data_IF_127600421163
#
_entry.id   IF_127600421163
#
_cell.length_a   1.000
_cell.length_b   1.000
_cell.length_c   1.000
_cell.angle_alpha   90.00
_cell.angle_beta   90.00
_cell.angle_gamma   90.00
#
_symmetry.space_group_name_H-M   'P 1'
#
loop_
_entity.id
_entity.type
_entity.pdbx_description
1 polymer ?
#
# COMPACT_ATOMS: atom_id res chain seq x y z
N UNK A 1 -11.11 27.90 8.30
CA UNK A 1 -11.03 26.51 7.76
C UNK A 1 -10.28 26.93 6.19
N UNK A 2 -9.24 26.25 6.28
CA UNK A 2 -8.99 26.60 4.86
C UNK A 2 -9.64 25.40 3.67
N UNK A 3 -10.39 25.93 2.51
CA UNK A 3 -11.16 25.02 1.90
C UNK A 3 -9.75 23.97 1.38
N UNK A 4 -9.49 22.80 1.59
CA UNK A 4 -8.32 21.76 0.82
C UNK A 4 -8.39 22.21 -0.52
N UNK A 5 -6.94 22.14 -1.45
CA UNK A 5 -7.31 22.33 -2.72
C UNK A 5 -8.08 21.68 -3.22
N UNK A 6 -8.74 22.04 -4.30
CA UNK A 6 -9.44 20.47 -4.90
C UNK A 6 -8.89 19.62 -5.76
N UNK A 7 -7.66 19.99 -6.03
CA UNK A 7 -6.42 19.06 -6.76
C UNK A 7 -6.25 17.87 -5.41
N UNK A 8 -5.77 18.22 -4.60
CA UNK A 8 -5.55 17.31 -3.34
C UNK A 8 -7.05 16.58 -2.95
N UNK A 9 -8.22 17.14 -3.00
CA UNK A 9 -9.52 16.26 -2.85
C UNK A 9 -9.32 15.44 -3.72
N UNK A 10 -9.05 15.53 -4.48
CA UNK A 10 -9.36 14.45 -6.35
C UNK A 10 -8.40 13.57 -5.82
N UNK A 11 -7.07 14.06 -5.66
CA UNK A 11 -6.47 12.93 -5.34
C UNK A 11 -6.37 11.94 -3.97
N UNK A 12 -7.17 12.66 -2.97
CA UNK A 12 -7.65 11.80 -2.06
C UNK A 12 -8.54 10.85 -2.50
N UNK A 13 -9.60 11.58 -2.89
CA UNK A 13 -10.72 10.30 -3.61
C UNK A 13 -10.77 9.87 -4.56
N UNK A 14 -9.41 9.48 -5.30
CA UNK A 14 -9.42 8.55 -6.79
C UNK A 14 -7.78 7.52 -5.13
N UNK A 15 -7.30 7.94 -4.60
CA UNK A 15 -6.90 6.97 -3.08
C UNK A 15 -7.96 6.44 -2.11
N UNK A 16 -8.58 6.60 -2.03
CA UNK A 16 -10.00 6.22 -1.57
C UNK A 16 -10.54 4.95 -2.43
N UNK A 17 -10.73 5.43 -3.59
CA UNK A 17 -11.12 4.48 -4.71
C UNK A 17 -10.31 3.49 -5.04
N UNK A 18 -9.26 3.24 -5.21
CA UNK A 18 -7.86 2.47 -4.79
C UNK A 18 -8.17 1.61 -3.42
N UNK A 19 -7.92 2.21 -2.73
CA UNK A 19 -8.15 1.43 -1.56
C UNK A 19 -9.41 0.37 -1.28
N UNK A 20 -10.21 0.93 -1.72
CA UNK A 20 -11.36 0.27 -1.66
C UNK A 20 -11.60 -0.84 -3.04
N UNK A 21 -11.15 -0.78 -4.13
CA UNK A 21 -11.11 -1.66 -4.95
C UNK A 21 -10.16 -2.45 -4.32
N UNK A 22 -8.79 -2.36 -3.57
CA UNK A 22 -8.29 -3.13 -2.85
C UNK A 22 -8.56 -3.98 -1.94
N UNK A 23 -9.39 -3.27 -1.07
CA UNK A 23 -10.01 -4.09 0.17
C UNK A 23 -11.18 -4.62 -0.30
N UNK A 24 -11.89 -4.92 -1.35
CA UNK A 24 -12.87 -6.20 -2.04
C UNK A 24 -12.32 -6.89 -2.39
N UNK A 25 -10.88 -7.14 -2.95
CA UNK A 25 -10.24 -8.15 -3.75
C UNK A 25 -9.41 -8.91 -2.09
N UNK A 26 -9.55 -8.25 -0.78
CA UNK A 26 -8.46 -8.73 -0.21
C UNK A 26 -8.34 -10.20 0.71
N UNK A 27 -9.54 -10.42 0.67
CA UNK A 27 -10.14 -11.96 1.14
C UNK A 27 -9.30 -13.15 0.31
N UNK A 28 -9.70 -13.00 -1.10
CA UNK A 28 -9.75 -13.81 -2.41
C UNK A 28 -7.71 -13.61 -2.60
N UNK A 29 -7.48 -12.07 -2.76
CA UNK A 29 -5.78 -12.50 -2.23
C UNK A 29 -5.17 -13.01 -1.61
N UNK A 30 -5.99 -13.15 -0.13
CA UNK A 30 -5.39 -14.22 1.17
C UNK A 30 -5.61 -15.30 1.06
N UNK A 31 -6.68 -15.67 0.32
CA UNK A 31 -6.91 -17.01 -0.32
C UNK A 31 -5.76 -17.73 -1.01
N UNK A 32 -5.85 -16.91 -2.32
CA UNK A 32 -4.70 -17.60 -3.70
C UNK A 32 -3.51 -17.27 -3.04
N UNK A 33 -3.26 -16.84 -2.14
CA UNK A 33 -1.88 -17.16 -1.13
C UNK A 33 -0.56 -16.52 -2.41
N UNK A 34 -1.41 -15.69 -3.31
CA UNK A 34 0.17 -15.13 -4.44
C UNK A 34 0.61 -13.86 -3.73
N UNK A 35 1.74 -13.39 -3.60
CA UNK A 35 2.84 -12.06 -2.96
C UNK A 35 1.68 -11.06 -3.84
N UNK A 36 1.59 -10.67 -4.89
CA UNK A 36 1.48 -9.55 -5.92
C UNK A 36 -0.21 -10.26 -6.71
N UNK A 37 -0.87 -9.42 -6.77
CA UNK A 37 -1.99 -9.39 -7.85
C UNK A 37 -2.01 -8.34 -8.17
N UNK A 38 -3.42 -8.65 -9.34
CA UNK A 38 -3.45 -7.34 -10.27
C UNK A 38 -4.89 -7.17 -9.73
N UNK A 39 -5.02 -5.84 -9.62
CA UNK A 39 -6.57 -5.20 -9.28
C UNK A 39 -7.09 -4.23 -10.27
N UNK A 40 -8.41 -4.48 -10.82
CA UNK A 40 -8.68 -3.02 -11.83
C UNK A 40 -9.72 -2.31 -10.72
N UNK A 41 -8.73 -0.99 -11.04
CA UNK A 41 -9.31 0.07 -10.16
C UNK A 41 -10.22 0.86 -11.12
N UNK A 42 -11.52 1.33 -10.69
CA UNK A 42 -12.44 2.17 -11.53
C UNK A 42 -12.58 4.03 -10.60
N UNK A 43 -12.00 4.83 -10.97
CA UNK A 43 -11.92 6.69 -10.79
C UNK A 43 -12.54 7.41 -11.32
N UNK A 44 -12.37 8.58 -11.17
CA UNK A 44 -12.96 9.73 -11.64
C UNK A 44 -12.28 9.81 -12.84
N UNK A 45 -10.95 8.79 -12.67
CA UNK A 45 -9.98 9.81 -14.17
C UNK A 45 -9.89 8.43 -15.05
N UNK A 46 -10.74 7.19 -14.44
CA UNK A 46 -11.15 5.99 -15.67
C UNK A 46 -10.53 4.78 -14.85
N UNK A 47 -10.55 3.63 -15.80
CA UNK A 47 -9.90 2.53 -15.31
C UNK A 47 -8.82 2.18 -15.61
N UNK A 48 -7.80 1.61 -14.45
CA UNK A 48 -6.82 1.61 -14.82
C UNK A 48 -6.21 0.08 -13.89
N UNK A 49 -5.05 -0.86 -13.84
CA UNK A 49 -4.51 -1.69 -12.88
C UNK A 49 -3.79 -1.25 -12.02
N UNK A 50 -4.03 -1.70 -11.29
CA UNK A 50 -2.79 -1.60 -10.13
C UNK A 50 -2.49 -2.89 -9.16
N UNK A 51 -1.33 -2.99 -9.04
CA UNK A 51 -0.16 -4.35 -8.71
C UNK A 51 -0.98 -4.09 -6.84
N UNK A 52 -1.21 -5.29 -6.65
CA UNK A 52 -1.78 -5.01 -4.77
C UNK A 52 -0.87 -5.91 -4.11
N UNK A 53 -0.21 -6.03 -3.00
CA UNK A 53 0.59 -6.74 -2.15
C UNK A 53 -0.35 -6.25 -0.67
N UNK A 54 0.31 -6.97 0.54
CA UNK A 54 -0.01 -6.76 1.71
C UNK A 54 0.23 -6.21 2.16
N UNK A 55 1.45 -5.64 1.92
CA UNK A 55 2.31 -4.50 2.07
C UNK A 55 1.59 -2.67 1.62
N UNK A 56 1.70 -2.75 0.30
CA UNK A 56 1.46 -2.00 -0.70
C UNK A 56 -0.18 -1.19 -0.07
N UNK A 57 -1.24 -2.78 0.47
CA UNK A 57 -2.01 -2.28 1.15
C UNK A 57 -1.99 -1.47 2.23
N UNK A 58 -1.31 -1.87 3.45
CA UNK A 58 -1.22 -1.78 4.70
C UNK A 58 -0.31 0.05 4.57
N UNK A 59 0.20 0.27 3.95
CA UNK A 59 1.31 1.42 3.17
C UNK A 59 -0.16 2.33 2.72
N UNK A 60 -1.04 2.10 2.19
CA UNK A 60 -2.14 2.85 1.70
C UNK A 60 -2.65 2.95 2.55
N UNK A 61 -3.15 2.43 3.96
CA UNK A 61 -3.84 2.57 4.95
C UNK A 61 -3.36 4.02 5.86
N UNK A 62 -2.26 3.37 5.85
CA UNK A 62 -0.85 4.15 7.06
C UNK A 62 -1.26 5.32 6.53
N UNK A 63 -1.04 5.87 4.88
CA UNK A 63 -0.90 6.88 4.25
C UNK A 63 -2.52 7.47 4.62
N UNK A 64 -3.31 7.08 4.39
CA UNK A 64 -4.69 7.86 4.26
C UNK A 64 -5.34 8.17 5.71
N UNK A 65 -4.45 7.28 6.63
CA UNK A 65 -4.46 7.04 8.62
C UNK A 65 -4.17 8.71 8.17
N UNK A 66 -2.85 8.77 8.41
CA UNK A 66 -1.94 9.98 8.76
C UNK A 66 -2.27 11.57 8.01
N UNK A 67 -3.42 11.86 7.39
CA UNK A 67 -4.29 12.67 6.88
C UNK A 67 -5.51 12.56 7.42
N UNK A 68 -6.20 11.28 7.94
CA UNK A 68 -7.49 11.37 8.72
C UNK A 68 -8.41 12.18 9.21
N UNK A 69 -7.34 12.76 9.94
CA UNK A 69 -7.84 14.42 10.84
C UNK A 69 -8.49 15.44 10.15
N UNK A 70 -8.11 15.55 9.04
CA UNK A 70 -7.88 16.86 7.94
C UNK A 70 -9.18 16.34 7.13
N UNK A 71 -9.55 15.09 6.80
CA UNK A 71 -10.26 14.81 5.98
C UNK A 71 -11.84 15.55 5.96
N UNK A 72 -12.67 15.75 4.81
CA UNK A 72 -14.18 15.86 4.95
C UNK A 72 -14.85 14.59 5.93
N UNK A 73 -15.80 15.28 6.47
CA UNK A 73 -16.61 13.72 6.73
C UNK A 73 -17.49 12.54 6.42
N UNK A 74 -17.76 12.92 4.94
CA UNK A 74 -18.08 11.88 4.15
C UNK A 74 -17.01 10.93 3.79
N UNK A 75 -15.42 11.58 3.18
CA UNK A 75 -14.31 11.22 2.76
C UNK A 75 -14.13 9.90 4.18
N UNK A 76 -13.73 11.01 5.18
CA UNK A 76 -13.63 10.07 6.38
C UNK A 76 -14.23 9.01 6.87
N UNK A 77 -15.96 8.89 6.39
CA UNK A 77 -16.70 8.03 7.32
C UNK A 77 -16.10 6.58 6.24
N UNK A 78 -16.23 7.10 4.89
CA UNK A 78 -15.60 6.54 3.55
C UNK A 78 -14.55 5.13 4.22
N UNK A 79 -13.46 5.94 4.58
CA UNK A 79 -11.57 5.89 4.93
C UNK A 79 -11.94 4.87 6.26
N UNK A 80 -13.11 5.01 7.40
CA UNK A 80 -13.67 4.04 8.35
C UNK A 80 -14.09 3.04 7.66
N UNK A 81 -15.14 3.00 7.15
CA UNK A 81 -15.69 1.56 6.32
C UNK A 81 -14.59 0.75 6.11
N UNK A 82 -14.01 1.31 5.32
CA UNK A 82 -12.74 0.71 4.22
C UNK A 82 -11.33 -0.06 5.49
N UNK A 83 -10.96 0.83 6.47
CA UNK A 83 -10.54 -0.01 7.44
C UNK A 83 -10.88 -0.61 8.51
N UNK A 84 -12.50 -1.04 8.39
CA UNK A 84 -13.34 -1.67 9.34
C UNK A 84 -13.06 -2.90 8.21
N UNK A 85 -12.98 -3.12 6.69
CA UNK A 85 -13.37 -4.36 6.51
C UNK A 85 -12.24 -4.98 6.27
N UNK A 86 -10.63 -3.96 6.17
CA UNK A 86 -9.47 -4.62 6.26
C UNK A 86 -9.24 -4.82 7.29
N UNK A 87 -9.36 -4.60 8.40
CA UNK A 87 -9.04 -5.37 9.44
C UNK A 87 -9.79 -6.64 10.20
N UNK A 88 -11.47 -6.57 9.67
CA UNK A 88 -11.86 -7.54 9.79
C UNK A 88 -11.30 -8.49 9.21
N UNK A 89 -11.78 -8.75 8.03
CA UNK A 89 -10.39 -9.68 6.92
C UNK A 89 -8.98 -10.08 7.58
N UNK A 90 -8.25 -9.48 7.97
CA UNK A 90 -6.70 -9.38 8.46
C UNK A 90 -7.67 -10.33 9.94
N UNK A 91 -8.19 -9.99 10.88
CA UNK A 91 -7.97 -11.30 11.94
C UNK A 91 -8.50 -12.27 11.74
N UNK A 92 -9.92 -12.62 10.77
CA UNK A 92 -10.13 -14.00 10.41
C UNK A 92 -9.38 -14.86 9.63
N UNK A 93 -8.57 -13.86 8.59
CA UNK A 93 -7.31 -14.45 7.72
C UNK A 93 -5.72 -14.34 8.33
N UNK A 94 -5.52 -14.14 9.65
CA UNK A 94 -4.54 -13.72 9.66
C UNK A 94 -3.35 -14.38 9.97
N UNK A 95 -3.36 -15.43 10.21
CA UNK A 95 -1.89 -16.81 9.44
C UNK A 95 -1.73 -16.96 8.48
N UNK A 96 -2.63 -16.87 7.53
CA UNK A 96 -2.21 -16.76 6.35
C UNK A 96 -1.87 -15.46 5.33
N UNK A 97 -1.91 -14.15 6.37
CA UNK A 97 -2.24 -13.13 5.87
C UNK A 97 -0.48 -12.74 6.28
N UNK A 98 -0.35 -13.05 7.37
CA UNK A 98 0.68 -13.03 7.84
C UNK A 98 2.02 -13.90 6.95
N UNK A 99 1.75 -15.33 7.13
CA UNK A 99 2.93 -15.80 6.02
C UNK A 99 2.56 -15.39 4.66
N UNK A 100 2.08 -14.35 3.77
CA UNK A 100 1.91 -13.86 2.93
C UNK A 100 3.19 -12.77 2.80
N UNK A 101 3.14 -11.65 4.22
CA UNK A 101 3.64 -10.57 4.51
C UNK A 101 5.04 -11.00 4.67
N UNK A 102 5.54 -12.37 5.32
CA UNK A 102 6.70 -12.46 5.36
C UNK A 102 7.12 -13.15 3.86
N UNK A 103 6.61 -13.87 3.01
CA UNK A 103 6.88 -13.45 2.18
C UNK A 103 7.31 -12.25 1.29
N UNK A 104 6.52 -11.52 1.41
CA UNK A 104 6.72 -10.59 0.54
C UNK A 104 7.95 -9.10 1.08
N UNK A 105 7.84 -9.60 2.79
CA UNK A 105 9.49 -9.18 3.48
C UNK A 105 10.38 -8.92 2.86
N UNK A 106 10.75 -10.72 2.59
CA UNK A 106 11.76 -11.00 1.68
C UNK A 106 11.69 -10.87 0.45
N UNK A 107 10.65 -11.38 -0.17
CA UNK A 107 11.13 -10.18 -2.02
C UNK A 107 11.47 -9.04 -2.06
N UNK A 108 10.73 -7.78 -0.96
CA UNK A 108 11.29 -6.66 -0.92
C UNK A 108 12.40 -6.11 -0.50
N UNK A 109 13.24 -6.62 0.18
CA UNK A 109 14.34 -6.48 0.76
C UNK A 109 15.22 -7.21 -0.06
N UNK A 110 15.16 -8.25 -0.91
CA UNK A 110 15.80 -9.05 -1.87
C UNK A 110 15.73 -8.06 -3.01
N UNK A 111 15.02 -6.89 -3.57
CA UNK A 111 14.81 -5.74 -4.54
C UNK A 111 15.71 -4.49 -3.78
N UNK A 112 15.77 -4.74 -2.85
CA UNK A 112 16.22 -3.25 -2.19
C UNK A 112 17.66 -3.71 -2.16
N UNK A 113 18.66 -4.94 -1.93
CA UNK A 113 19.61 -5.09 -2.42
C UNK A 113 20.34 -5.65 -2.87
N UNK A 114 19.18 -5.61 -4.65
CA UNK A 114 19.66 -5.85 -5.66
C UNK A 114 20.19 -4.07 -5.82
N UNK A 115 19.41 -3.47 -5.47
CA UNK A 115 19.84 -1.70 -6.15
C UNK A 115 20.62 -1.65 -5.69
N UNK A 116 20.70 -2.06 -4.29
CA UNK A 116 22.22 -1.37 -3.81
C UNK A 116 23.71 -2.26 -4.29
N UNK A 117 23.30 -2.84 -4.58
CA UNK A 117 24.38 -4.09 -5.54
C UNK A 117 24.92 -3.46 -6.18
N UNK A 118 23.88 -3.22 -7.60
CA UNK A 118 24.49 -2.40 -8.67
C UNK A 118 24.57 -1.03 -8.74
N UNK A 119 24.20 -0.54 -7.59
CA UNK A 119 25.13 0.88 -7.26
C UNK A 119 26.62 0.81 -7.52
N UNK A 120 26.56 -0.14 -6.25
CA UNK A 120 28.05 -0.44 -5.94
C UNK A 120 29.42 -1.35 -6.90
N UNK A 121 28.42 -1.73 -8.04
CA UNK A 121 29.00 -2.37 -8.68
C UNK A 121 29.40 -1.18 -10.06
N UNK A 122 28.88 0.32 -9.25
CA UNK A 122 29.35 0.87 -10.52
C UNK A 122 28.12 1.28 -12.11
N UNK A 123 26.96 0.29 -12.16
CA UNK A 123 25.92 0.16 -12.58
C UNK A 123 24.95 1.20 -12.82
N UNK A 124 24.57 1.81 -12.22
CA UNK A 124 24.37 3.43 -11.78
C UNK A 124 24.52 4.02 -12.45
N UNK A 125 24.11 5.20 -13.21
CA UNK A 125 24.26 6.61 -13.40
C UNK A 125 24.75 7.64 -12.65
N UNK A 126 25.61 8.63 -12.76
CA UNK A 126 25.73 9.41 -11.90
C UNK A 126 24.87 10.46 -11.39
N UNK A 127 23.88 9.79 -11.83
CA UNK A 127 22.84 11.24 -11.15
C UNK A 127 21.91 10.18 -10.19
N UNK A 128 22.13 8.94 -10.00
CA UNK A 128 20.94 7.50 -9.62
C UNK A 128 21.61 7.55 -8.05
N UNK A 129 22.65 8.39 -7.54
CA UNK A 129 22.97 8.53 -5.96
C UNK A 129 21.90 8.37 -5.18
N UNK A 130 20.77 9.18 -5.53
CA UNK A 130 19.32 9.66 -4.51
C UNK A 130 18.53 8.00 -4.24
N UNK A 131 17.89 7.76 -3.33
CA UNK A 131 16.81 6.95 -3.88
C UNK A 131 15.72 7.05 -4.22
N UNK A 132 15.29 6.39 -5.43
CA UNK A 132 14.61 6.14 -6.40
C UNK A 132 12.77 6.28 -5.28
N UNK A 133 11.59 6.97 -6.17
CA UNK A 133 10.80 6.92 -5.66
C UNK A 133 9.96 5.14 -5.33
N UNK A 134 10.25 4.28 -6.10
CA UNK A 134 10.46 2.82 -6.18
C UNK A 134 11.30 2.50 -5.03
N UNK A 135 12.00 2.57 -4.37
CA UNK A 135 12.83 2.57 -3.06
C UNK A 135 12.70 3.01 -1.82
N UNK A 136 11.84 4.03 -2.04
CA UNK A 136 11.50 4.85 -1.00
C UNK A 136 9.75 4.28 -0.63
N UNK A 137 8.78 3.52 -1.88
CA UNK A 137 8.13 2.82 -1.68
C UNK A 137 8.06 1.88 -1.20
N UNK A 138 9.66 0.65 -1.50
CA UNK A 138 9.57 -0.10 -0.35
C UNK A 138 10.14 -0.43 0.52
N UNK A 139 11.23 0.53 0.74
CA UNK A 139 11.27 0.94 2.40
C UNK A 139 9.73 1.25 3.27
N UNK A 140 9.04 1.91 3.05
CA UNK A 140 7.72 2.41 3.20
C UNK A 140 6.51 0.95 3.80
N UNK A 141 6.62 0.10 2.87
CA UNK A 141 6.12 -1.02 2.46
C UNK A 141 6.73 -2.13 3.44
N UNK A 142 7.96 -2.16 3.87
CA UNK A 142 8.48 -3.09 4.58
C UNK A 142 8.73 -2.58 5.94
N UNK A 143 8.30 -1.41 5.97
CA UNK A 143 7.98 -0.30 7.96
C UNK A 143 6.88 -0.83 8.09
N UNK A 144 5.94 -0.58 7.25
CA UNK A 144 4.43 -1.19 8.03
C UNK A 144 3.96 -2.57 7.71
N UNK A 145 5.00 -3.35 6.95
CA UNK A 145 5.03 -5.08 7.46
C UNK A 145 5.69 -5.41 8.59
N UNK A 146 6.41 -5.51 8.86
CA UNK A 146 7.01 -5.22 10.32
C UNK A 146 6.51 -4.82 11.32
N UNK A 147 5.99 -3.55 11.33
CA UNK A 147 4.93 -2.82 12.57
C UNK A 147 3.73 -4.15 12.62
N UNK A 148 2.64 -4.45 11.48
CA UNK A 148 2.05 -5.20 11.56
C UNK A 148 2.49 -6.98 12.17
N UNK A 149 3.38 -7.36 11.67
CA UNK A 149 4.16 -8.67 12.00
C UNK A 149 4.71 -8.69 13.37
N UNK A 150 4.82 -7.52 14.24
CA UNK A 150 5.28 -7.25 15.55
C UNK A 150 3.90 -7.36 16.17
N UNK A 151 2.62 -6.36 15.96
CA UNK A 151 1.54 -6.67 16.78
C UNK A 151 1.07 -8.20 16.90
N UNK A 152 1.63 -9.49 16.15
CA UNK A 152 0.86 -10.62 16.04
C UNK A 152 0.92 -11.17 17.37
#
# INVERSE_FOLDING_TARGET
>A
MDAINPQVKENIANELATLEALASEFEDYIIDGQVYRTVLVSTQQGNYRVEMSGGDLLARVDTLQTIRPDLPGPLKDQLNGVITQIETTKQELKTRFHELLQRELKARRNTLQWSEDDRTAGKEGEEEDRMTPAENHNRHCIAVIRDELQQS
#
